data_IF_095493125357
#
_entry.id   IF_095493125357
#
_cell.length_a   1.000
_cell.length_b   1.000
_cell.length_c   1.000
_cell.angle_alpha   90.00
_cell.angle_beta   90.00
_cell.angle_gamma   90.00
#
_symmetry.space_group_name_H-M   'P 1'
#
loop_
_entity.id
_entity.type
_entity.pdbx_description
1 polymer ?
#
# COMPACT_ATOMS: atom_id res chain seq x y z
N UNK A 1 -30.72 -20.86 3.82
CA UNK A 1 -29.87 -21.77 2.14
C UNK A 1 -29.62 -20.04 1.27
N UNK A 2 -30.69 -19.40 1.34
CA UNK A 2 -30.04 -18.14 0.20
C UNK A 2 -28.98 -17.55 0.70
N UNK A 3 -28.81 -16.83 2.13
CA UNK A 3 -27.13 -16.12 2.23
C UNK A 3 -25.88 -16.88 2.08
N UNK A 4 -26.22 -18.50 2.41
CA UNK A 4 -24.65 -19.24 1.74
C UNK A 4 -24.61 -19.29 0.58
N UNK A 5 -25.54 -19.38 -0.49
CA UNK A 5 -25.84 -19.21 -1.54
C UNK A 5 -24.65 -17.66 -2.62
N UNK A 6 -25.48 -16.01 -1.66
CA UNK A 6 -24.93 -15.45 -1.63
C UNK A 6 -23.07 -15.43 -1.43
N UNK A 7 -22.81 -15.63 -0.34
CA UNK A 7 -21.88 -15.80 -0.01
C UNK A 7 -20.93 -16.98 -0.98
N UNK A 8 -21.02 -17.51 -1.41
CA UNK A 8 -20.18 -18.02 -2.57
C UNK A 8 -19.97 -17.58 -3.54
N UNK A 9 -21.35 -17.12 -3.87
CA UNK A 9 -20.99 -16.53 -5.23
C UNK A 9 -20.15 -14.99 -5.44
N UNK A 10 -19.98 -14.22 -3.86
CA UNK A 10 -19.05 -13.15 -4.03
C UNK A 10 -17.69 -13.84 -3.54
N UNK A 11 -17.61 -15.21 -2.97
CA UNK A 11 -16.10 -15.45 -2.70
C UNK A 11 -15.77 -16.09 -4.23
N UNK A 12 -16.42 -16.63 -5.30
CA UNK A 12 -15.97 -17.16 -6.20
C UNK A 12 -15.80 -15.73 -7.08
N UNK A 13 -16.60 -14.95 -7.05
CA UNK A 13 -15.80 -13.58 -8.04
C UNK A 13 -14.44 -12.96 -7.20
N UNK A 14 -14.49 -12.82 -6.19
CA UNK A 14 -13.46 -12.65 -5.40
C UNK A 14 -12.44 -13.46 -6.24
N UNK A 15 -12.33 -14.26 -5.79
CA UNK A 15 -11.17 -15.85 -6.25
C UNK A 15 -11.19 -15.70 -7.74
N UNK A 16 -11.82 -15.29 -8.86
CA UNK A 16 -11.48 -14.68 -10.04
C UNK A 16 -11.19 -13.54 -10.43
N UNK A 17 -11.66 -12.57 -9.77
CA UNK A 17 -10.39 -11.23 -9.95
C UNK A 17 -9.07 -11.35 -9.10
N UNK A 18 -9.07 -12.29 -7.92
CA UNK A 18 -7.31 -12.75 -7.47
C UNK A 18 -6.46 -13.64 -8.72
N UNK A 19 -7.02 -14.03 -9.85
CA UNK A 19 -6.65 -14.61 -10.45
C UNK A 19 -6.01 -13.84 -11.81
N UNK A 20 -6.69 -13.19 -11.99
CA UNK A 20 -6.66 -12.23 -12.99
C UNK A 20 -5.44 -11.27 -12.97
N UNK A 21 -5.23 -10.63 -11.24
CA UNK A 21 -4.34 -9.87 -11.43
C UNK A 21 -3.41 -10.34 -10.76
N UNK A 22 -3.49 -11.77 -10.96
CA UNK A 22 -2.48 -12.73 -10.67
C UNK A 22 -1.32 -12.75 -11.86
N UNK A 23 -2.30 -13.08 -12.50
CA UNK A 23 -1.84 -13.14 -13.87
C UNK A 23 -0.86 -11.88 -14.88
N UNK A 24 -1.70 -10.69 -13.98
CA UNK A 24 -1.09 -9.42 -14.43
C UNK A 24 0.03 -9.29 -13.92
N UNK A 25 0.18 -9.56 -13.12
CA UNK A 25 1.64 -9.17 -11.78
C UNK A 25 2.49 -10.26 -12.71
N UNK A 26 2.52 -11.67 -12.62
CA UNK A 26 3.58 -12.11 -13.09
C UNK A 26 3.73 -12.03 -15.07
N UNK A 27 2.61 -11.05 -15.62
CA UNK A 27 3.54 -10.45 -16.52
C UNK A 27 4.05 -9.05 -16.46
N UNK A 28 4.00 -8.11 -15.53
CA UNK A 28 4.91 -7.17 -15.59
C UNK A 28 5.84 -7.10 -14.92
N UNK A 29 6.04 -8.33 -13.81
CA UNK A 29 7.33 -8.08 -13.20
C UNK A 29 7.91 -9.18 -14.01
N UNK A 30 9.52 -8.33 -14.10
CA UNK A 30 10.40 -9.32 -15.29
C UNK A 30 11.12 -10.47 -14.21
N UNK A 31 11.70 -11.24 -14.94
CA UNK A 31 12.10 -12.59 -14.25
C UNK A 31 13.77 -12.11 -13.78
N UNK A 32 13.89 -10.95 -13.93
CA UNK A 32 15.26 -10.36 -13.10
C UNK A 32 15.20 -10.09 -11.51
N UNK A 33 13.77 -9.62 -11.08
CA UNK A 33 13.15 -9.52 -9.84
C UNK A 33 12.89 -10.60 -9.13
N UNK A 34 13.33 -10.69 -8.30
CA UNK A 34 12.20 -11.80 -7.41
C UNK A 34 11.27 -11.37 -6.54
N UNK A 35 10.10 -11.96 -6.98
CA UNK A 35 8.79 -11.95 -6.55
C UNK A 35 8.14 -13.32 -6.09
N UNK A 36 7.29 -13.12 -5.26
CA UNK A 36 6.07 -13.55 -4.46
C UNK A 36 4.89 -13.16 -4.79
N UNK A 37 3.82 -14.01 -4.94
CA UNK A 37 2.29 -13.48 -5.26
C UNK A 37 1.74 -14.22 -3.71
N UNK A 38 1.26 -13.23 -2.79
CA UNK A 38 0.07 -13.45 -2.13
C UNK A 38 -1.29 -13.11 -2.26
N UNK A 39 -2.25 -14.47 -1.61
CA UNK A 39 -3.69 -13.37 -1.85
C UNK A 39 -4.22 -14.37 -0.63
N UNK A 40 -5.19 -13.85 -0.15
CA UNK A 40 -6.30 -14.43 0.62
C UNK A 40 -8.19 -13.70 0.27
N UNK A 41 -8.95 -14.37 0.56
CA UNK A 41 -10.23 -13.97 0.26
C UNK A 41 -10.58 -13.42 2.01
N UNK A 42 -10.06 -12.56 2.65
CA UNK A 42 -10.07 -11.68 3.56
C UNK A 42 -10.29 -10.36 3.91
N UNK A 43 -10.14 -9.37 5.13
CA UNK A 43 -10.20 -8.12 4.74
C UNK A 43 -8.71 -8.06 4.43
N UNK A 44 -8.85 -6.84 3.48
CA UNK A 44 -7.62 -6.56 2.75
C UNK A 44 -6.51 -5.89 3.67
N UNK A 45 -7.18 -4.56 4.75
CA UNK A 45 -6.06 -4.36 5.62
C UNK A 45 -5.85 -5.34 6.51
N UNK A 46 -6.12 -6.28 7.04
CA UNK A 46 -5.56 -7.74 7.91
C UNK A 46 -4.51 -8.25 6.78
N UNK A 47 -4.95 -8.73 5.66
CA UNK A 47 -3.85 -9.08 4.81
C UNK A 47 -2.70 -8.57 4.36
N UNK A 48 -2.46 -6.98 4.44
CA UNK A 48 -1.62 -6.15 4.07
C UNK A 48 -0.40 -6.70 5.79
N UNK A 49 -1.88 -6.49 6.73
CA UNK A 49 -0.60 -6.35 8.05
C UNK A 49 0.14 -7.44 8.42
N UNK A 50 -0.33 -8.58 8.29
CA UNK A 50 0.68 -9.71 8.13
C UNK A 50 1.10 -9.72 7.31
N UNK A 51 1.28 -9.31 5.78
CA UNK A 51 2.75 -9.56 5.11
C UNK A 51 3.80 -8.71 5.23
N UNK A 52 2.97 -7.27 5.99
CA UNK A 52 4.14 -6.45 5.99
C UNK A 52 4.96 -6.81 6.99
N UNK A 53 4.93 -8.32 7.36
CA UNK A 53 6.00 -8.63 8.83
C UNK A 53 7.19 -9.26 8.03
N UNK A 54 7.46 -9.30 6.85
CA UNK A 54 7.93 -9.63 6.02
C UNK A 54 8.75 -8.74 4.81
N UNK A 55 8.23 -7.63 5.31
CA UNK A 55 8.44 -6.54 4.51
C UNK A 55 8.93 -5.28 5.14
N UNK A 56 9.94 -4.51 4.39
CA UNK A 56 10.39 -2.94 4.69
C UNK A 56 9.51 -1.94 4.26
N UNK A 57 8.76 -1.92 3.54
CA UNK A 57 8.24 -0.76 2.53
C UNK A 57 6.63 -1.44 2.45
N UNK A 58 5.51 -0.70 2.61
CA UNK A 58 4.18 -1.25 1.62
C UNK A 58 3.98 -0.29 0.75
N UNK A 59 3.83 -0.54 -0.62
CA UNK A 59 3.06 0.06 -1.78
C UNK A 59 2.25 -0.17 -2.10
N UNK A 60 1.09 0.81 -2.10
CA UNK A 60 0.31 0.83 -2.14
C UNK A 60 -0.78 1.62 -3.06
N UNK A 61 -1.88 2.06 -3.68
CA UNK A 61 -2.67 2.98 -4.77
C UNK A 61 -3.25 3.27 -3.25
N UNK A 62 -3.29 5.11 -3.48
CA UNK A 62 -4.63 5.96 -2.58
C UNK A 62 -6.22 6.05 -2.59
N UNK A 63 -6.25 5.12 -4.11
CA UNK A 63 -7.64 5.22 -3.99
C UNK A 63 -8.70 5.11 -3.31
N UNK A 64 -10.02 5.33 -3.00
CA UNK A 64 -10.90 5.17 -2.39
C UNK A 64 -11.86 4.18 -3.00
N UNK A 65 -11.94 2.76 -2.75
CA UNK A 65 -12.75 1.35 -3.38
C UNK A 65 -13.95 2.30 -3.19
N UNK A 66 -14.94 1.79 -3.96
CA UNK A 66 -16.56 2.06 -3.92
C UNK A 66 -17.23 1.33 -2.80
N UNK A 67 -16.66 0.25 -2.00
CA UNK A 67 -16.29 -1.06 -1.14
C UNK A 67 -15.51 -0.73 0.39
N UNK A 68 -16.12 -0.20 1.28
CA UNK A 68 -15.00 -0.34 2.41
C UNK A 68 -14.60 -1.67 2.68
N UNK A 69 -15.52 -2.54 2.21
CA UNK A 69 -14.94 -3.97 2.92
C UNK A 69 -14.00 -4.61 1.48
N UNK A 70 -13.25 -3.47 0.44
CA UNK A 70 -12.65 -4.58 -0.48
C UNK A 70 -11.80 -3.67 -0.85
N UNK A 71 -11.30 -2.44 0.28
CA UNK A 71 -10.00 -1.21 0.07
C UNK A 71 -9.86 -1.78 1.86
N UNK A 72 -8.36 -1.12 1.25
CA UNK A 72 -7.36 -1.47 2.24
C UNK A 72 -7.60 0.29 3.42
N UNK A 73 -7.50 0.20 4.64
CA UNK A 73 -7.65 1.28 5.44
C UNK A 73 -6.34 1.65 5.96
N UNK A 74 -5.86 2.92 4.88
CA UNK A 74 -4.69 3.02 5.22
C UNK A 74 -3.74 3.82 6.72
N UNK A 75 -4.84 4.11 7.09
CA UNK A 75 -4.46 5.03 8.58
C UNK A 75 -4.26 3.90 9.40
N UNK A 76 -5.38 2.68 9.01
CA UNK A 76 -4.87 1.20 10.33
C UNK A 76 -4.10 0.46 9.66
N UNK A 77 -3.69 0.77 8.26
CA UNK A 77 -1.91 -0.07 8.09
C UNK A 77 -1.41 0.58 8.54
N UNK A 78 -1.12 1.87 8.50
CA UNK A 78 0.46 2.46 8.36
C UNK A 78 0.54 2.90 10.34
N UNK A 79 -0.66 2.72 10.90
CA UNK A 79 -0.51 2.86 12.41
C UNK A 79 -0.48 1.31 13.31
N UNK A 80 -1.08 0.57 12.37
CA UNK A 80 -1.00 -1.11 12.80
C UNK A 80 0.30 -1.91 12.35
N UNK A 81 1.01 -1.71 11.48
CA UNK A 81 1.91 -2.45 10.80
C UNK A 81 3.66 -1.59 11.67
N UNK A 82 3.63 -0.52 11.75
CA UNK A 82 4.64 0.22 12.06
C UNK A 82 5.80 -0.18 10.61
N UNK A 83 5.50 -0.51 9.29
CA UNK A 83 6.00 -0.05 8.43
C UNK A 83 5.49 1.12 7.89
N UNK A 84 7.01 1.72 7.03
CA UNK A 84 6.19 3.09 5.74
C UNK A 84 4.88 1.98 4.89
N UNK A 85 3.93 3.39 4.69
CA UNK A 85 3.24 3.49 3.43
C UNK A 85 3.76 3.91 2.49
N UNK A 86 3.91 3.86 1.30
CA UNK A 86 3.88 4.65 0.48
C UNK A 86 2.86 5.07 -0.79
N UNK A 87 1.78 5.72 -0.84
CA UNK A 87 0.84 5.92 -1.59
C UNK A 87 0.98 6.24 -2.63
N UNK A 88 0.82 5.48 -3.84
CA UNK A 88 1.29 5.65 -5.48
C UNK A 88 0.41 6.71 -6.21
N UNK A 89 0.23 7.33 -6.97
CA UNK A 89 -0.36 8.11 -7.76
C UNK A 89 -0.92 7.59 -8.80
N UNK A 90 -2.13 7.32 -9.16
CA UNK A 90 -2.45 6.33 -10.47
C UNK A 90 -2.17 6.73 -12.18
N UNK A 91 -1.02 7.48 -11.63
CA UNK A 91 -0.86 8.09 -13.27
C UNK A 91 0.49 8.62 -13.11
N UNK A 92 1.50 7.96 -12.50
CA UNK A 92 2.98 7.94 -12.06
C UNK A 92 4.18 6.79 -12.35
N UNK A 93 4.49 6.57 -13.97
CA UNK A 93 5.22 5.79 -13.96
C UNK A 93 6.70 5.50 -12.81
N UNK A 94 6.84 7.02 -12.60
CA UNK A 94 8.29 7.00 -12.27
C UNK A 94 8.37 8.32 -10.98
N UNK A 95 9.03 7.59 -9.94
CA UNK A 95 9.45 8.92 -8.91
C UNK A 95 10.76 9.49 -9.15
N UNK A 96 10.52 10.76 -9.67
CA UNK A 96 11.84 11.65 -9.67
C UNK A 96 12.13 12.08 -8.80
N UNK A 97 11.53 12.67 -7.69
CA UNK A 97 11.81 12.83 -6.32
C UNK A 97 12.27 14.21 -6.47
N UNK A 98 12.51 15.29 -6.93
CA UNK A 98 12.90 16.29 -7.20
C UNK A 98 12.92 17.19 -6.10
N UNK A 99 11.66 17.27 -5.68
CA UNK A 99 11.53 18.76 -4.83
C UNK A 99 10.51 17.22 -3.44
N UNK A 100 10.93 17.46 -2.49
CA UNK A 100 9.55 16.24 -1.25
C UNK A 100 9.62 17.27 -0.21
N UNK A 101 8.08 17.55 -0.19
CA UNK A 101 7.52 18.35 1.03
C UNK A 101 7.59 17.62 2.04
N UNK A 102 7.55 18.56 3.21
CA UNK A 102 7.42 17.40 4.63
C UNK A 102 6.52 18.15 5.20
N UNK A 103 5.42 17.97 5.42
CA UNK A 103 4.26 18.59 6.76
C UNK A 103 5.00 18.06 8.33
N UNK A 104 5.65 18.76 8.57
CA UNK A 104 6.00 18.58 9.73
C UNK A 104 5.21 19.36 11.16
N UNK A 105 4.94 18.36 12.20
CA UNK A 105 4.88 18.47 13.95
C UNK A 105 5.59 17.82 14.74
N UNK A 106 5.73 18.65 15.67
CA UNK A 106 7.09 18.16 16.49
C UNK A 106 5.99 16.94 17.37
N UNK A 107 6.07 15.49 16.59
CA UNK A 107 5.85 14.26 17.32
C UNK A 107 6.16 13.45 17.06
N UNK A 108 6.23 12.45 17.62
CA UNK A 108 7.14 10.73 17.44
C UNK A 108 6.70 10.22 16.02
N UNK A 109 5.64 10.83 15.90
CA UNK A 109 4.89 10.28 15.05
C UNK A 109 5.56 10.73 13.23
N UNK A 110 5.51 12.29 12.93
CA UNK A 110 6.37 12.69 12.44
C UNK A 110 7.74 12.49 12.15
N UNK A 111 8.62 12.17 13.58
CA UNK A 111 10.07 12.10 13.63
C UNK A 111 10.10 10.24 12.64
N UNK A 112 9.26 9.44 12.82
CA UNK A 112 9.12 8.38 12.54
C UNK A 112 9.41 8.53 10.83
N UNK A 113 7.96 9.34 10.32
CA UNK A 113 7.06 9.18 8.77
C UNK A 113 8.88 9.91 8.24
N UNK A 114 9.88 11.10 8.50
CA UNK A 114 11.07 11.30 8.12
C UNK A 114 12.14 10.26 8.43
N UNK A 115 12.05 9.56 9.51
CA UNK A 115 13.36 8.49 9.33
C UNK A 115 12.83 7.43 8.17
N UNK A 116 11.75 7.04 8.08
CA UNK A 116 11.28 6.19 7.54
C UNK A 116 11.63 6.42 5.97
N UNK A 117 11.15 7.80 5.63
CA UNK A 117 11.57 8.30 4.62
C UNK A 117 12.49 9.06 3.89
N UNK A 118 14.03 8.56 4.82
CA UNK A 118 15.13 9.42 4.57
C UNK A 118 15.98 8.18 3.29
N UNK A 119 15.52 7.43 2.75
CA UNK A 119 15.97 7.06 1.51
C UNK A 119 15.46 7.80 0.37
N UNK A 120 14.79 8.01 0.34
CA UNK A 120 13.72 9.32 -0.61
C UNK A 120 14.74 10.53 -0.71
N UNK A 121 14.25 11.41 0.82
CA UNK A 121 14.74 12.12 1.06
C UNK A 121 16.11 12.35 0.60
N UNK A 122 17.37 11.64 0.77
CA UNK A 122 18.61 11.74 0.06
C UNK A 122 18.36 11.82 -1.15
N UNK A 123 18.20 11.41 -1.51
CA UNK A 123 18.26 11.21 -3.26
C UNK A 123 17.72 12.50 -3.83
N UNK A 124 17.06 13.17 -2.69
CA UNK A 124 15.74 14.84 -3.57
C UNK A 124 16.69 15.92 -4.21
N UNK A 125 16.82 16.58 -4.98
CA UNK A 125 17.37 17.85 -5.05
C UNK A 125 16.89 18.59 -3.90
N UNK A 126 15.77 18.79 -3.31
CA UNK A 126 15.33 19.98 -2.59
C UNK A 126 14.32 19.19 -1.68
N UNK A 127 14.27 19.40 -0.17
CA UNK A 127 13.73 19.13 0.76
C UNK A 127 13.08 20.02 1.30
N UNK A 128 11.23 20.94 1.18
CA UNK A 128 10.91 21.60 1.96
C UNK A 128 9.98 21.27 3.07
N UNK A 129 10.51 21.94 4.22
CA UNK A 129 9.71 21.44 5.40
C UNK A 129 8.65 22.69 5.79
N UNK A 130 7.67 22.25 5.59
CA UNK A 130 6.59 23.29 6.13
C UNK A 130 5.58 22.65 7.56
N UNK A 131 5.46 23.42 8.50
CA UNK A 131 5.32 23.78 9.53
C UNK A 131 3.81 24.78 9.50
N UNK A 132 2.62 24.36 10.72
CA UNK A 132 2.00 25.23 10.71
C UNK A 132 1.63 25.71 12.58
N UNK A 133 1.52 26.34 13.14
CA UNK A 133 1.57 26.61 14.49
C UNK A 133 -0.07 26.93 15.28
#
# INVERSE_FOLDING_TARGET
VYEGEIMQIQRTEIEKLLAELRAEFERLVPESISSEWGQEVCSPTRFLSVSARAADLIVTSGEEGENVYRTVDIGSLALGTGRPVLITASNVEHIMAKTVLVAWKDTREARRALTDALPFLAKANEVVIATID
#
